data_IF_945589193785
#
_entry.id   IF_945589193785
#
_cell.length_a   1.000
_cell.length_b   1.000
_cell.length_c   1.000
_cell.angle_alpha   90.00
_cell.angle_beta   90.00
_cell.angle_gamma   90.00
#
_symmetry.space_group_name_H-M   'P 1'
#
loop_
_entity.id
_entity.type
_entity.pdbx_description
1 polymer ?
#
# COMPACT_ATOMS: atom_id res chain seq x y z
N UNK A 1 -34.21 33.99 2.26
CA UNK A 1 -32.72 33.80 1.63
C UNK A 1 -32.38 33.89 0.82
N UNK A 2 -31.82 34.82 -0.40
CA UNK A 2 -32.12 35.26 -1.70
C UNK A 2 -31.05 34.28 -2.27
N UNK A 3 -31.54 33.87 -3.67
CA UNK A 3 -30.81 32.64 -4.66
C UNK A 3 -29.14 32.81 -4.27
N UNK A 4 -28.67 34.50 -4.72
CA UNK A 4 -27.13 34.49 -4.59
C UNK A 4 -26.71 35.12 -3.41
N UNK A 5 -27.24 34.51 -2.43
CA UNK A 5 -26.57 34.23 -1.04
C UNK A 5 -26.37 32.68 -0.83
N UNK A 6 -27.73 31.89 -1.44
CA UNK A 6 -27.24 30.59 -1.43
C UNK A 6 -26.41 30.28 -2.63
N UNK A 7 -25.77 30.51 -3.84
CA UNK A 7 -24.62 30.55 -4.44
C UNK A 7 -23.35 30.81 -3.81
N UNK A 8 -23.40 31.74 -2.97
CA UNK A 8 -22.46 32.18 -2.46
C UNK A 8 -21.88 31.27 -1.54
N UNK A 9 -22.47 30.78 -0.76
CA UNK A 9 -22.78 29.85 0.21
C UNK A 9 -22.26 28.56 -0.46
N UNK A 10 -22.37 27.91 -1.20
CA UNK A 10 -21.87 26.89 -2.18
C UNK A 10 -21.15 26.72 -2.66
N UNK A 11 -20.76 27.89 -2.91
CA UNK A 11 -19.18 28.30 -3.47
C UNK A 11 -18.17 28.17 -2.42
N UNK A 12 -18.64 28.68 -0.91
CA UNK A 12 -17.75 28.82 -0.09
C UNK A 12 -17.24 27.58 0.64
N UNK A 13 -18.64 26.72 0.57
CA UNK A 13 -18.82 25.43 1.58
C UNK A 13 -17.63 24.63 0.24
N UNK A 14 -17.90 24.89 -1.01
CA UNK A 14 -17.18 23.97 -1.81
C UNK A 14 -15.72 23.91 -2.07
N UNK A 15 -15.11 25.43 -1.81
CA UNK A 15 -13.95 25.55 -1.76
C UNK A 15 -13.35 25.01 -0.50
N UNK A 16 -14.17 25.09 0.91
CA UNK A 16 -13.85 24.46 1.72
C UNK A 16 -13.79 23.46 2.09
N UNK A 17 -14.39 22.62 1.37
CA UNK A 17 -14.57 20.92 1.00
C UNK A 17 -13.31 20.52 0.20
N UNK A 18 -13.25 21.36 -1.04
CA UNK A 18 -12.08 20.76 -1.13
C UNK A 18 -10.48 21.45 -0.60
N UNK A 19 -10.54 22.05 -0.01
CA UNK A 19 -9.17 22.17 1.28
C UNK A 19 -9.34 21.24 2.26
N UNK A 20 -10.18 20.83 2.65
CA UNK A 20 -10.38 19.74 3.78
C UNK A 20 -10.36 18.63 3.31
N UNK A 21 -10.34 18.08 1.71
CA UNK A 21 -10.08 16.72 1.22
C UNK A 21 -8.51 17.20 0.37
N UNK A 22 -8.07 18.19 0.43
CA UNK A 22 -6.62 18.19 0.50
C UNK A 22 -5.97 17.95 1.18
N UNK A 23 -6.27 18.61 2.71
CA UNK A 23 -6.00 18.25 4.05
C UNK A 23 -5.94 16.85 4.52
N UNK A 24 -7.50 16.13 3.98
CA UNK A 24 -8.05 15.27 4.76
C UNK A 24 -7.22 13.85 3.63
N UNK A 25 -6.80 14.50 2.41
CA UNK A 25 -5.49 13.01 2.04
C UNK A 25 -5.03 12.60 2.82
N UNK A 26 -4.72 11.50 3.03
CA UNK A 26 -4.07 10.62 3.88
C UNK A 26 -2.22 11.13 3.09
N UNK A 27 -1.75 12.05 3.92
CA UNK A 27 -0.60 12.11 3.42
C UNK A 27 0.26 10.53 3.68
N UNK A 28 1.15 10.75 2.45
CA UNK A 28 1.75 9.28 2.21
C UNK A 28 2.83 8.56 3.88
N UNK A 29 3.11 9.73 4.60
CA UNK A 29 3.23 9.35 5.77
C UNK A 29 2.45 8.58 6.73
N UNK A 30 0.99 9.44 6.88
CA UNK A 30 -0.31 8.99 7.37
C UNK A 30 -0.64 7.42 6.89
N UNK A 31 -0.68 7.16 5.54
CA UNK A 31 -1.02 5.68 5.42
C UNK A 31 0.48 4.51 5.43
N UNK A 32 1.23 5.53 5.25
CA UNK A 32 2.23 4.53 6.49
C UNK A 32 2.78 4.17 7.86
N UNK A 33 1.95 4.99 8.18
CA UNK A 33 1.99 4.92 9.70
C UNK A 33 0.37 4.12 10.34
N UNK A 34 -0.56 4.17 9.02
CA UNK A 34 -1.12 3.11 9.21
C UNK A 34 -0.94 1.61 8.84
N UNK A 35 0.10 1.20 7.67
CA UNK A 35 0.72 0.00 7.86
C UNK A 35 1.22 -0.26 9.31
N UNK A 36 2.02 0.21 9.56
CA UNK A 36 3.19 0.08 10.23
C UNK A 36 2.06 -0.34 11.50
N UNK A 37 1.05 0.63 12.21
CA UNK A 37 -0.49 0.09 12.96
C UNK A 37 -0.23 -1.46 13.06
N UNK A 38 -0.93 -1.58 11.99
CA UNK A 38 -1.35 -3.03 11.50
C UNK A 38 -0.44 -4.04 11.94
N UNK A 39 0.84 -3.85 11.14
CA UNK A 39 1.75 -4.46 10.77
C UNK A 39 2.06 -4.60 12.66
N UNK A 40 2.08 -3.63 13.85
CA UNK A 40 2.46 -3.59 14.96
C UNK A 40 1.50 -4.44 15.77
N UNK A 41 0.63 -4.23 15.71
CA UNK A 41 -0.67 -4.96 16.39
C UNK A 41 -0.54 -6.66 15.92
N UNK A 42 -0.47 -7.00 14.86
CA UNK A 42 -0.38 -8.45 14.39
C UNK A 42 0.99 -9.05 15.21
N UNK A 43 2.17 -8.45 15.34
CA UNK A 43 3.34 -8.76 15.90
C UNK A 43 2.65 -9.02 17.54
N UNK A 44 1.89 -7.80 18.17
CA UNK A 44 0.86 -8.42 19.52
C UNK A 44 -0.09 -9.40 19.73
N UNK A 45 -0.71 -9.45 19.07
CA UNK A 45 -1.47 -10.90 18.29
C UNK A 45 -0.20 -11.98 18.53
N UNK A 46 0.24 -12.16 17.59
CA UNK A 46 1.51 -13.67 17.78
C UNK A 46 2.24 -13.51 19.09
N UNK A 47 2.49 -12.26 19.67
CA UNK A 47 3.35 -13.23 21.08
C UNK A 47 2.53 -12.86 22.09
N UNK A 48 1.20 -12.89 22.00
CA UNK A 48 0.12 -13.04 22.98
C UNK A 48 -0.49 -14.11 22.99
N UNK A 49 -0.19 -15.05 21.72
CA UNK A 49 -0.96 -16.16 21.46
C UNK A 49 0.70 -17.73 21.46
N UNK A 50 1.67 -17.29 21.94
CA UNK A 50 2.90 -18.07 22.19
C UNK A 50 3.55 -17.64 21.25
N UNK A 51 3.64 -17.23 19.55
CA UNK A 51 4.34 -17.05 18.42
C UNK A 51 5.47 -16.14 18.60
N UNK A 52 6.71 -17.03 18.12
CA UNK A 52 8.01 -15.69 18.20
C UNK A 52 7.22 -14.46 17.09
N UNK A 53 8.29 -13.63 17.84
CA UNK A 53 7.50 -12.52 16.69
C UNK A 53 9.57 -11.67 16.41
N UNK A 54 10.36 -12.62 16.90
CA UNK A 54 11.71 -12.71 16.07
C UNK A 54 11.24 -12.33 14.33
N UNK A 55 12.47 -11.41 13.96
CA UNK A 55 12.52 -11.30 12.99
C UNK A 55 12.72 -12.24 11.59
N UNK A 56 13.30 -13.69 11.73
CA UNK A 56 13.06 -14.83 11.31
C UNK A 56 11.54 -15.24 11.22
N UNK A 57 11.28 -15.58 12.26
CA UNK A 57 9.04 -16.38 12.51
C UNK A 57 8.87 -15.16 12.00
N UNK A 58 8.29 -13.95 11.84
CA UNK A 58 7.77 -12.95 11.17
C UNK A 58 7.69 -13.58 9.57
N UNK A 59 9.06 -13.00 8.81
CA UNK A 59 9.33 -13.61 7.92
C UNK A 59 8.50 -14.42 7.04
N UNK A 60 8.74 -15.78 8.13
CA UNK A 60 8.61 -16.83 7.83
C UNK A 60 6.65 -17.45 7.91
N UNK A 61 6.21 -16.05 8.48
CA UNK A 61 4.54 -15.97 8.66
C UNK A 61 4.04 -15.34 7.75
N UNK A 62 5.45 -14.32 6.89
CA UNK A 62 4.93 -14.08 5.51
C UNK A 62 4.78 -12.44 6.03
N UNK A 63 5.60 -11.60 6.92
CA UNK A 63 5.76 -10.20 7.17
C UNK A 63 7.07 -10.20 6.52
N UNK A 64 7.08 -9.82 5.56
CA UNK A 64 8.69 -8.90 4.82
C UNK A 64 9.69 -8.00 5.70
N UNK A 65 10.77 -8.56 6.04
CA UNK A 65 11.80 -7.96 6.75
C UNK A 65 12.01 -6.41 6.85
N UNK A 66 11.46 -5.61 6.05
CA UNK A 66 11.17 -4.48 5.89
C UNK A 66 9.85 -3.61 6.93
N UNK A 67 8.57 -4.76 6.72
CA UNK A 67 7.48 -4.26 7.24
C UNK A 67 7.50 -5.01 9.17
N UNK A 68 8.36 -5.38 9.51
CA UNK A 68 8.78 -6.11 10.38
C UNK A 68 9.35 -4.77 11.29
N UNK A 69 10.79 -4.43 10.79
CA UNK A 69 11.24 -3.03 11.30
C UNK A 69 10.61 -1.99 11.11
N UNK A 70 9.25 -1.72 10.45
CA UNK A 70 8.71 -0.78 11.16
C UNK A 70 7.81 -0.87 12.01
N UNK A 71 7.62 -2.05 12.24
CA UNK A 71 6.76 -2.37 13.40
C UNK A 71 7.12 -2.60 14.48
N UNK A 72 8.59 -3.48 14.73
CA UNK A 72 9.46 -3.21 15.69
C UNK A 72 9.85 -1.64 15.79
N UNK A 73 10.18 -0.93 14.99
CA UNK A 73 10.41 0.81 15.47
C UNK A 73 9.34 1.14 16.07
N UNK A 74 8.11 1.02 15.73
CA UNK A 74 6.50 1.32 16.60
C UNK A 74 6.56 0.83 17.72
N UNK A 75 6.62 -0.57 17.80
CA UNK A 75 6.39 -1.10 19.46
C UNK A 75 8.15 -0.65 20.28
N UNK A 76 9.20 -0.37 20.04
CA UNK A 76 9.78 0.04 20.44
C UNK A 76 10.26 2.01 21.14
N UNK A 77 8.87 3.19 19.89
CA UNK A 77 8.61 3.91 20.18
C UNK A 77 7.93 3.90 21.67
N UNK A 78 6.54 2.72 21.33
CA UNK A 78 5.87 2.46 22.77
C UNK A 78 6.34 2.13 23.96
N UNK A 79 7.20 1.94 23.62
CA UNK A 79 8.17 1.09 24.85
C UNK A 79 8.19 -0.27 25.12
N UNK A 80 7.08 -1.00 24.28
CA UNK A 80 6.45 -2.40 24.40
C UNK A 80 7.74 -3.35 24.65
N UNK A 81 9.04 -3.09 23.75
CA UNK A 81 10.13 -3.85 22.77
C UNK A 81 11.21 -3.50 23.30
N UNK A 82 12.13 -4.22 23.79
CA UNK A 82 13.35 -3.84 24.49
C UNK A 82 14.75 -4.44 23.50
N UNK A 83 14.66 -4.42 21.78
CA UNK A 83 15.22 -5.01 20.87
C UNK A 83 14.93 -6.78 20.42
N UNK A 84 14.90 -7.16 21.93
CA UNK A 84 14.79 -8.59 22.03
C UNK A 84 13.47 -9.24 21.93
N UNK A 85 12.66 -8.64 22.76
CA UNK A 85 10.89 -9.18 22.93
C UNK A 85 10.35 -7.85 23.09
N UNK A 86 8.83 -8.30 23.62
CA UNK A 86 8.21 -7.19 24.21
C UNK A 86 8.61 -7.47 25.67
N UNK A 87 8.74 -6.64 26.54
CA UNK A 87 8.61 -6.02 27.59
C UNK A 87 7.26 -6.12 28.59
N UNK A 88 6.39 -6.22 28.22
CA UNK A 88 4.99 -5.88 28.76
C UNK A 88 4.03 -7.41 28.78
N UNK A 89 3.77 -7.39 29.94
CA UNK A 89 2.81 -8.86 30.25
C UNK A 89 1.06 -9.24 29.54
N UNK A 90 0.81 -7.72 29.58
CA UNK A 90 -0.66 -7.73 29.66
C UNK A 90 -1.12 -7.34 27.69
N UNK A 91 -2.02 -7.67 27.05
CA UNK A 91 -1.89 -7.48 26.23
C UNK A 91 -3.13 -5.81 25.90
N UNK A 92 -3.98 -6.05 26.73
CA UNK A 92 -4.47 -4.55 26.79
C UNK A 92 -3.96 -3.30 26.85
N UNK A 93 -2.83 -3.61 27.85
CA UNK A 93 -1.73 -2.46 28.34
C UNK A 93 -1.07 -2.58 26.82
N UNK A 94 -0.72 -3.24 26.68
CA UNK A 94 0.94 -3.00 25.15
C UNK A 94 -0.33 -2.54 24.64
N UNK A 95 -1.29 -2.85 23.84
CA UNK A 95 -2.52 -2.09 22.85
C UNK A 95 -2.48 -0.50 23.22
N UNK A 96 -3.04 -0.45 24.34
CA UNK A 96 -3.41 0.95 25.35
C UNK A 96 -1.93 2.05 24.75
N UNK A 97 -0.41 1.53 25.08
CA UNK A 97 0.47 2.36 25.13
C UNK A 97 1.19 2.12 23.27
N UNK A 98 0.60 1.21 22.43
CA UNK A 98 0.73 1.32 21.30
C UNK A 98 -0.28 2.81 20.29
N UNK A 99 -1.73 2.49 20.94
CA UNK A 99 -2.36 3.10 20.61
C UNK A 99 -2.20 4.81 20.99
N UNK A 100 -1.55 5.35 22.29
CA UNK A 100 -0.55 6.69 22.71
C UNK A 100 0.03 6.67 21.77
N UNK A 101 0.84 5.80 21.06
CA UNK A 101 2.49 6.23 20.68
C UNK A 101 1.93 6.61 19.13
N UNK A 102 0.73 5.85 18.49
CA UNK A 102 0.46 6.24 17.26
C UNK A 102 -0.49 7.73 17.04
N UNK A 103 -1.23 8.01 18.32
CA UNK A 103 -1.58 9.63 18.65
C UNK A 103 -0.73 10.76 18.76
N UNK A 104 -0.02 10.04 19.21
CA UNK A 104 2.13 11.13 19.11
C UNK A 104 1.96 10.95 17.75
N UNK A 105 2.33 9.95 17.30
CA UNK A 105 3.10 10.26 15.98
C UNK A 105 2.28 10.34 14.15
N UNK A 106 1.06 10.75 14.72
CA UNK A 106 0.34 11.90 14.20
C UNK A 106 -0.25 12.61 13.68
N UNK A 107 0.53 13.41 15.25
CA UNK A 107 0.77 14.87 15.36
C UNK A 107 1.88 15.47 14.83
N UNK A 108 3.11 14.73 15.99
CA UNK A 108 4.60 15.14 15.56
C UNK A 108 5.47 14.45 14.15
N UNK A 109 4.76 13.63 13.56
CA UNK A 109 5.45 12.46 12.30
C UNK A 109 6.25 11.61 12.40
N UNK A 110 6.87 11.13 11.75
CA UNK A 110 7.22 9.81 11.75
C UNK A 110 9.20 9.85 11.36
N UNK A 111 9.49 11.05 11.92
CA UNK A 111 11.21 11.32 11.94
C UNK A 111 11.64 10.30 13.12
N UNK A 112 10.85 10.54 14.44
CA UNK A 112 10.81 9.77 15.38
C UNK A 112 10.80 8.22 15.43
N UNK A 113 11.05 7.20 14.34
CA UNK A 113 10.55 6.15 13.77
C UNK A 113 11.81 5.99 13.25
N UNK A 114 12.39 6.71 12.28
CA UNK A 114 13.04 7.02 11.16
C UNK A 114 14.58 6.58 11.82
N UNK A 115 14.45 7.34 13.05
CA UNK A 115 16.03 7.13 13.93
C UNK A 115 16.27 5.44 14.81
N UNK A 116 15.11 4.80 14.33
CA UNK A 116 15.12 3.65 15.32
C UNK A 116 15.06 2.32 13.74
N UNK A 117 15.31 2.82 12.56
CA UNK A 117 14.81 1.94 11.63
C UNK A 117 16.82 1.92 11.04
N UNK A 118 17.07 0.62 10.87
CA UNK A 118 18.61 0.39 10.38
C UNK A 118 18.44 0.93 9.04
N UNK A 119 20.13 1.35 9.02
CA UNK A 119 20.46 2.44 7.82
C UNK A 119 20.41 2.19 6.65
N UNK A 120 19.94 1.14 6.29
CA UNK A 120 19.83 0.06 4.78
C UNK A 120 18.65 -0.03 4.33
N UNK A 121 16.99 0.65 4.93
CA UNK A 121 16.03 0.88 5.42
C UNK A 121 15.75 2.19 4.62
N UNK A 122 16.23 2.99 5.17
CA UNK A 122 16.46 4.34 5.09
C UNK A 122 16.55 4.52 3.27
N UNK A 123 17.90 3.77 2.90
CA UNK A 123 18.66 4.03 1.69
C UNK A 123 17.75 3.65 0.33
N UNK A 124 16.92 2.35 0.76
CA UNK A 124 16.02 1.67 -0.13
C UNK A 124 15.17 2.14 -0.81
N UNK A 125 14.46 3.65 0.14
CA UNK A 125 13.65 4.43 -0.53
C UNK A 125 14.43 5.72 -1.42
N UNK A 126 15.91 5.80 -1.34
CA UNK A 126 16.33 6.50 -2.70
C UNK A 126 16.26 6.12 -3.81
N UNK A 127 17.13 4.67 -3.63
CA UNK A 127 16.86 3.77 -4.87
C UNK A 127 15.60 3.76 -6.34
N UNK A 128 14.69 3.52 -5.43
CA UNK A 128 13.30 3.04 -5.86
C UNK A 128 12.83 4.61 -6.85
N UNK A 129 13.25 5.74 -6.06
CA UNK A 129 12.69 7.16 -7.09
C UNK A 129 13.59 7.38 -8.29
N UNK A 130 14.25 7.00 -8.11
CA UNK A 130 16.09 7.09 -9.36
C UNK A 130 14.90 6.39 -10.75
N UNK A 131 14.58 5.04 -10.49
CA UNK A 131 13.80 4.22 -11.32
C UNK A 131 12.96 4.36 -12.16
N UNK A 132 12.25 5.19 -11.31
CA UNK A 132 10.98 5.34 -11.92
C UNK A 132 11.23 7.05 -12.61
N UNK A 133 12.26 7.54 -12.63
CA UNK A 133 12.20 8.71 -12.94
C UNK A 133 12.75 8.75 -14.99
N UNK A 134 13.83 7.35 -14.71
CA UNK A 134 13.90 7.26 -16.32
C UNK A 134 13.15 6.42 -17.04
N UNK A 135 11.85 5.53 -16.12
CA UNK A 135 11.09 5.06 -17.02
C UNK A 135 10.08 5.38 -18.05
N UNK A 136 9.40 6.88 -17.26
CA UNK A 136 8.99 7.50 -17.14
C UNK A 136 9.23 9.03 -18.75
N UNK A 137 10.21 9.15 -18.81
CA UNK A 137 11.25 9.67 -20.09
C UNK A 137 11.07 8.87 -21.39
N UNK A 138 11.34 7.58 -21.14
CA UNK A 138 11.19 6.66 -22.40
C UNK A 138 10.23 6.75 -22.99
N UNK A 139 8.91 6.68 -22.32
CA UNK A 139 7.57 6.64 -23.14
C UNK A 139 7.13 7.71 -23.54
N UNK A 140 7.23 8.76 -23.00
CA UNK A 140 7.53 10.58 -23.73
C UNK A 140 7.52 10.48 -25.49
N UNK A 141 9.10 10.30 -25.17
CA UNK A 141 9.84 9.89 -26.95
C UNK A 141 9.30 8.85 -27.88
N UNK A 142 8.18 7.89 -27.58
CA UNK A 142 7.72 6.62 -28.41
C UNK A 142 6.17 7.72 -28.72
N UNK A 143 5.65 8.73 -28.06
CA UNK A 143 4.38 9.40 -28.57
C UNK A 143 4.62 10.21 -29.83
N UNK A 144 5.64 11.04 -29.56
CA UNK A 144 6.20 12.36 -30.54
C UNK A 144 6.35 11.90 -31.76
N UNK A 145 6.75 10.54 -32.14
CA UNK A 145 7.73 10.26 -33.58
C UNK A 145 6.30 9.60 -34.27
N UNK A 146 5.31 9.73 -34.05
CA UNK A 146 4.07 9.24 -35.00
C UNK A 146 2.94 9.94 -36.05
N UNK A 147 3.59 11.92 -35.44
CA UNK A 147 2.82 12.43 -35.23
C UNK A 147 2.81 13.26 -37.41
N UNK A 148 4.16 12.89 -38.16
CA UNK A 148 4.46 13.57 -39.18
C UNK A 148 4.55 12.60 -40.63
N UNK A 149 3.70 11.68 -40.92
CA UNK A 149 3.05 10.97 -41.77
C UNK A 149 1.61 10.79 -42.52
N UNK A 150 0.89 11.62 -42.41
CA UNK A 150 -0.45 11.59 -43.30
C UNK A 150 -0.74 12.20 -44.84
N UNK A 151 -0.30 11.70 -45.89
CA UNK A 151 -0.57 11.81 -47.08
C UNK A 151 -1.67 10.81 -47.39
N UNK A 152 -3.05 11.95 -48.33
CA UNK A 152 -3.70 11.08 -48.87
C UNK A 152 -3.49 9.42 -49.38
N UNK A 153 -4.91 8.94 -49.24
CA UNK A 153 -5.10 8.32 -50.54
C UNK A 153 -6.82 7.55 -50.55
N UNK A 154 -7.59 7.42 -51.58
CA UNK A 154 -9.24 7.78 -51.26
C UNK A 154 -9.80 6.36 -50.83
N UNK A 155 -10.98 6.45 -50.82
CA UNK A 155 -12.14 5.46 -50.19
C UNK A 155 -12.33 5.00 -51.58
N UNK A 156 -12.76 3.78 -51.00
CA UNK A 156 -13.59 3.14 -52.05
C UNK A 156 -13.64 2.18 -52.30
N UNK A 157 -14.46 0.82 -52.07
CA UNK A 157 -15.00 -0.71 -52.67
C UNK A 157 -14.79 -2.05 -52.44
N UNK A 158 -15.25 -2.48 -51.79
CA UNK A 158 -15.40 -4.35 -52.57
C UNK A 158 -14.78 -5.37 -51.76
N UNK A 159 -16.04 -6.29 -51.22
CA UNK A 159 -16.07 -7.31 -51.74
C UNK A 159 -14.70 -8.52 -50.63
N UNK A 160 -15.76 -9.22 -49.29
CA UNK A 160 -16.37 -10.55 -49.73
C UNK A 160 -14.88 -11.87 -48.81
N UNK A 161 -16.18 -12.34 -48.17
CA UNK A 161 -15.48 -14.04 -48.03
C UNK A 161 -15.02 -14.50 -46.71
N UNK A 162 -15.87 -15.24 -45.62
CA UNK A 162 -15.24 -16.68 -44.94
C UNK A 162 -14.94 -16.55 -43.98
N UNK A 163 -15.95 -17.11 -42.97
CA UNK A 163 -15.96 -18.35 -42.49
C UNK A 163 -15.53 -18.79 -41.71
N UNK A 164 -15.71 -19.21 -40.27
CA UNK A 164 -14.78 -19.74 -39.28
C UNK A 164 -15.28 -19.99 -37.75
N UNK A 165 -16.49 -20.48 -37.29
CA UNK A 165 -16.73 -21.46 -36.31
C UNK A 165 -16.57 -20.87 -34.86
N UNK A 166 -17.50 -21.40 -34.56
CA UNK A 166 -18.14 -21.44 -33.04
C UNK A 166 -16.83 -21.94 -31.93
N UNK A 167 -16.78 -20.98 -31.01
CA UNK A 167 -16.00 -21.53 -30.11
C UNK A 167 -16.62 -21.65 -28.65
N UNK A 168 -17.94 -22.05 -28.06
CA UNK A 168 -18.24 -22.66 -26.90
C UNK A 168 -17.98 -24.39 -26.69
N UNK A 169 -17.62 -24.95 -25.36
CA UNK A 169 -17.77 -26.11 -24.95
C UNK A 169 -15.91 -26.24 -24.69
N UNK A 170 -15.09 -27.22 -24.03
CA UNK A 170 -15.70 -27.74 -22.91
C UNK A 170 -14.08 -28.48 -22.37
N UNK A 171 -14.04 -28.47 -21.27
CA UNK A 171 -13.32 -29.66 -20.30
C UNK A 171 -13.48 -29.37 -18.81
N UNK A 172 -14.31 -30.37 -18.13
CA UNK A 172 -13.82 -30.93 -17.01
C UNK A 172 -13.02 -32.19 -16.77
N UNK A 173 -11.79 -31.97 -16.45
CA UNK A 173 -12.19 -33.28 -15.58
C UNK A 173 -10.27 -33.76 -14.74
N UNK A 174 -10.09 -33.86 -13.83
CA UNK A 174 -9.34 -34.79 -12.93
C UNK A 174 -10.19 -34.61 -11.48
N UNK A 175 -10.67 -35.67 -10.97
CA UNK A 175 -10.76 -36.54 -9.82
C UNK A 175 -9.75 -37.75 -9.92
N UNK A 176 -9.40 -38.15 -8.75
CA UNK A 176 -8.94 -39.62 -8.41
C UNK A 176 -8.17 -39.39 -7.22
N UNK A 177 -8.67 -39.35 -6.18
CA UNK A 177 -9.24 -40.62 -5.42
C UNK A 177 -8.31 -41.65 -5.57
N UNK A 178 -7.18 -41.88 -4.54
CA UNK A 178 -6.43 -43.03 -4.15
C UNK A 178 -6.79 -43.32 -2.35
N UNK A 179 -8.12 -43.91 -2.05
CA UNK A 179 -8.61 -44.48 -0.95
C UNK A 179 -8.32 -46.10 -0.56
N UNK A 180 -7.66 -46.68 0.54
CA UNK A 180 -7.65 -47.77 0.85
C UNK A 180 -7.44 -49.22 -0.14
N UNK A 181 -6.75 -50.10 0.08
CA UNK A 181 -6.61 -51.63 0.27
C UNK A 181 -6.02 -52.38 1.34
N UNK A 182 -6.47 -52.98 2.12
CA UNK A 182 -5.69 -53.98 3.04
C UNK A 182 -6.80 -55.17 2.41
#
# INVERSE_FOLDING_TARGET
>A
MNEATLRAKIATLSAENRKLRRVAKYSRADALLERVRVDSQQLLVWRFSGLSIARRAAVDMGMSRRRWQWARALLQHARIHDDNDLICTDFDTALAALESSINHLQRAGLESLKVRLPQFILLDNVGRAKSQGTDQAADHNHVQKRSTSRVNQPVGGASSGGAGVDRREIVMARHGLLSGGD
#
